data_IF_132318955090
#
_entry.id   IF_132318955090
#
_cell.length_a   1.000
_cell.length_b   1.000
_cell.length_c   1.000
_cell.angle_alpha   90.00
_cell.angle_beta   90.00
_cell.angle_gamma   90.00
#
_symmetry.space_group_name_H-M   'P 1'
#
loop_
_entity.id
_entity.type
_entity.pdbx_description
1 polymer ?
#
# COMPACT_ATOMS: atom_id res chain seq x y z
N UNK A 1 -7.57 -8.17 24.59
CA UNK A 1 -6.92 -8.28 22.92
C UNK A 1 -7.08 -6.97 22.41
N UNK A 2 -6.30 -6.86 22.48
CA UNK A 2 -6.01 -4.68 20.84
C UNK A 2 -7.05 -5.01 19.75
N UNK A 3 -7.77 -4.26 19.51
CA UNK A 3 -8.28 -3.68 18.62
C UNK A 3 -7.47 -3.68 17.29
N UNK A 4 -8.13 -4.45 16.34
CA UNK A 4 -7.19 -4.49 14.78
C UNK A 4 -7.55 -2.96 14.34
N UNK A 5 -6.22 -2.18 13.92
CA UNK A 5 -6.37 -1.03 12.84
C UNK A 5 -7.43 -0.81 11.46
N UNK A 6 -7.16 -2.40 10.84
CA UNK A 6 -7.96 -2.60 9.87
C UNK A 6 -8.14 -3.97 9.94
N UNK A 7 -9.58 -4.47 9.54
CA UNK A 7 -10.75 -5.11 9.86
C UNK A 7 -11.21 -5.62 8.27
N UNK A 8 -11.02 -6.59 7.66
CA UNK A 8 -12.19 -7.63 6.46
C UNK A 8 -12.73 -8.47 7.21
N UNK A 9 -14.10 -8.63 6.72
CA UNK A 9 -14.66 -10.01 7.53
C UNK A 9 -15.43 -10.36 6.19
N UNK A 10 -15.36 -11.61 6.04
CA UNK A 10 -16.14 -12.17 4.68
C UNK A 10 -16.32 -11.10 3.45
N UNK A 11 -15.38 -9.92 3.24
CA UNK A 11 -15.49 -9.17 2.14
C UNK A 11 -15.67 -9.65 0.67
N UNK A 12 -16.52 -9.65 -0.11
CA UNK A 12 -17.38 -9.77 -1.43
C UNK A 12 -17.16 -8.30 -2.36
N UNK A 13 -16.95 -8.71 -3.49
CA UNK A 13 -16.89 -7.67 -4.11
C UNK A 13 -17.20 -7.94 -5.64
N UNK A 14 -17.94 -7.56 -6.35
CA UNK A 14 -18.82 -7.58 -7.51
C UNK A 14 -18.29 -6.47 -8.60
N UNK A 15 -18.46 -6.77 -9.85
CA UNK A 15 -18.58 -6.01 -10.91
C UNK A 15 -19.45 -6.53 -12.21
N UNK A 16 -20.80 -5.67 -12.05
CA UNK A 16 -21.82 -6.41 -12.52
C UNK A 16 -21.84 -7.59 -12.17
N UNK A 17 -22.30 -8.39 -13.01
CA UNK A 17 -22.38 -10.12 -12.80
C UNK A 17 -20.89 -11.05 -12.39
N UNK A 18 -19.69 -9.80 -12.12
CA UNK A 18 -18.55 -10.64 -12.29
C UNK A 18 -17.82 -9.94 -10.63
N UNK A 19 -18.02 -11.76 -10.35
CA UNK A 19 -17.51 -12.06 -8.90
C UNK A 19 -15.95 -11.96 -8.53
N UNK A 20 -15.40 -10.97 -7.80
CA UNK A 20 -13.95 -11.10 -8.23
C UNK A 20 -13.36 -11.10 -6.76
N UNK A 21 -13.71 -10.59 -5.98
CA UNK A 21 -13.52 -10.67 -4.10
C UNK A 21 -14.26 -12.00 -3.83
N UNK A 22 -14.02 -13.22 -3.26
CA UNK A 22 -14.63 -13.92 -1.82
C UNK A 22 -14.59 -14.35 -1.03
N UNK A 23 -15.49 -13.69 -0.22
CA UNK A 23 -15.03 -14.00 1.47
C UNK A 23 -13.87 -13.79 2.07
N UNK A 24 -13.50 -13.09 1.74
CA UNK A 24 -11.77 -12.56 2.07
C UNK A 24 -12.25 -11.99 3.37
N UNK A 25 -11.27 -12.43 4.63
CA UNK A 25 -11.44 -12.18 5.79
C UNK A 25 -9.40 -12.27 6.31
N UNK A 26 -9.71 -10.91 7.19
CA UNK A 26 -8.06 -10.73 7.90
C UNK A 26 -8.57 -9.59 8.92
N UNK A 27 -7.13 -9.31 9.37
CA UNK A 27 -6.83 -8.45 10.37
C UNK A 27 -5.38 -8.03 10.35
N UNK A 28 -5.30 -6.51 10.44
CA UNK A 28 -4.27 -6.30 10.70
C UNK A 28 -4.06 -5.31 11.92
N UNK A 29 -2.96 -5.32 12.74
CA UNK A 29 -2.78 -4.42 14.04
C UNK A 29 -2.77 -3.44 13.72
N UNK A 30 -2.92 -2.51 14.88
CA UNK A 30 -2.03 -1.23 14.62
C UNK A 30 -0.11 -1.09 14.77
N UNK A 31 0.31 -0.26 14.03
CA UNK A 31 1.96 -0.61 13.74
C UNK A 31 2.10 -1.52 12.68
N UNK A 32 1.64 -2.81 12.14
CA UNK A 32 1.72 -3.86 11.42
C UNK A 32 1.79 -3.53 9.87
N UNK A 33 2.67 -3.98 9.44
CA UNK A 33 2.72 -4.45 7.59
C UNK A 33 2.38 -5.33 7.41
N UNK A 34 1.21 -6.10 6.83
CA UNK A 34 0.64 -6.69 6.17
C UNK A 34 0.52 -6.81 5.00
N UNK A 35 1.00 -7.98 4.20
CA UNK A 35 1.16 -8.69 2.92
C UNK A 35 -0.17 -9.31 2.42
N UNK A 36 -0.29 -8.84 0.89
CA UNK A 36 -1.28 -9.48 0.31
C UNK A 36 -0.63 -9.66 -0.66
N UNK A 37 -0.51 -10.88 -0.98
CA UNK A 37 0.18 -11.95 -2.18
C UNK A 37 -0.72 -12.77 -3.09
N UNK A 38 0.14 -12.83 -4.37
CA UNK A 38 -0.51 -13.81 -5.53
C UNK A 38 -0.84 -13.79 -6.35
N UNK A 39 -0.88 -13.91 -7.67
CA UNK A 39 -0.84 -13.72 -9.13
C UNK A 39 -1.81 -12.65 -9.48
N UNK A 40 -1.26 -11.90 -10.75
CA UNK A 40 -2.27 -11.03 -11.03
C UNK A 40 -3.69 -11.37 -11.35
N UNK A 41 -4.63 -10.62 -10.64
CA UNK A 41 -5.75 -10.72 -11.61
C UNK A 41 -6.52 -11.75 -10.29
N UNK A 42 -5.66 -11.91 -9.16
CA UNK A 42 -6.29 -12.58 -7.66
C UNK A 42 -7.07 -11.53 -6.57
N UNK A 43 -7.28 -10.54 -7.10
CA UNK A 43 -8.24 -10.05 -6.43
C UNK A 43 -7.23 -8.73 -5.49
N UNK A 44 -5.78 -8.52 -5.17
CA UNK A 44 -5.71 -8.20 -4.32
C UNK A 44 -5.91 -6.47 -4.13
N UNK A 45 -5.77 -5.70 -5.47
CA UNK A 45 -5.74 -4.59 -5.17
C UNK A 45 -7.12 -3.96 -5.45
N UNK A 46 -8.06 -5.06 -5.79
CA UNK A 46 -9.17 -4.53 -5.54
C UNK A 46 -9.77 -4.32 -3.87
N UNK A 47 -9.04 -5.30 -3.18
CA UNK A 47 -9.84 -5.33 -1.47
C UNK A 47 -8.87 -3.97 -1.42
N UNK A 48 -7.30 -3.55 -1.45
CA UNK A 48 -7.19 -2.34 -1.03
C UNK A 48 -7.84 -1.44 -1.84
N UNK A 49 -8.39 -1.21 -3.07
CA UNK A 49 -9.41 0.23 -3.67
C UNK A 49 -10.47 -0.15 -2.82
N UNK A 50 -11.27 -1.43 -2.28
CA UNK A 50 -12.51 -1.39 -1.22
C UNK A 50 -11.99 -0.34 0.20
N UNK A 51 -10.75 -0.60 0.58
CA UNK A 51 -10.57 -0.18 2.20
C UNK A 51 -10.44 1.38 1.67
N UNK A 52 -9.50 1.43 0.56
CA UNK A 52 -9.41 3.16 0.60
C UNK A 52 -10.70 3.90 0.10
N UNK A 53 -11.97 3.43 -0.35
CA UNK A 53 -12.69 3.61 -0.62
C UNK A 53 -12.85 4.40 -2.35
N UNK A 54 -12.41 3.90 -3.18
CA UNK A 54 -12.40 3.66 -4.28
C UNK A 54 -13.38 2.76 -5.19
N UNK A 55 -13.96 1.45 -4.23
CA UNK A 55 -14.95 1.19 -4.84
C UNK A 55 -16.02 0.41 -3.54
N UNK A 56 -17.00 0.86 -4.14
CA UNK A 56 -18.07 0.71 -3.48
C UNK A 56 -19.16 -0.47 -3.74
N UNK A 57 -18.29 -1.31 -4.65
CA UNK A 57 -19.80 -2.31 -5.30
C UNK A 57 -18.98 -3.47 -3.99
N UNK A 58 -18.81 -4.00 -2.91
CA UNK A 58 -18.89 -4.39 -1.87
C UNK A 58 -19.82 -4.90 -1.02
N UNK A 59 -19.99 -6.27 -0.04
CA UNK A 59 -20.72 -6.80 0.76
C UNK A 59 -19.56 -7.20 1.79
N UNK A 60 -20.09 -7.45 2.99
CA UNK A 60 -19.74 -7.96 4.16
C UNK A 60 -18.80 -6.86 5.12
N UNK A 61 -18.05 -6.74 6.02
CA UNK A 61 -17.36 -6.17 7.03
C UNK A 61 -16.14 -5.20 6.83
N UNK A 62 -15.94 -4.18 6.35
CA UNK A 62 -14.90 -3.34 6.56
C UNK A 62 -14.25 -2.61 7.79
N UNK A 63 -13.62 -2.48 8.22
CA UNK A 63 -13.17 -1.75 9.67
C UNK A 63 -11.65 -1.43 9.82
N UNK A 64 -12.05 0.47 10.23
CA UNK A 64 -10.65 0.90 10.16
C UNK A 64 -10.61 1.59 11.69
N UNK A 65 -9.70 1.45 12.54
CA UNK A 65 -9.78 2.21 13.90
C UNK A 65 -10.80 1.59 14.51
N UNK A 66 -11.52 0.66 14.34
CA UNK A 66 -12.90 0.07 14.57
C UNK A 66 -13.39 0.96 14.61
N UNK A 67 -13.37 1.56 13.60
CA UNK A 67 -14.85 1.97 13.09
C UNK A 67 -15.60 1.31 11.78
N UNK A 68 -16.48 0.58 11.75
CA UNK A 68 -16.93 0.23 10.39
C UNK A 68 -16.81 1.24 9.22
N UNK A 69 -16.44 0.54 8.11
CA UNK A 69 -16.79 2.00 7.15
C UNK A 69 -18.50 1.19 6.14
N UNK A 70 -18.89 2.25 5.65
CA UNK A 70 -20.15 2.91 4.59
C UNK A 70 -19.40 2.66 3.57
N UNK A 71 -20.47 2.65 2.18
CA UNK A 71 -19.89 2.86 1.22
C UNK A 71 -19.13 4.30 0.56
N UNK A 72 -19.66 5.37 1.49
CA UNK A 72 -19.28 6.69 1.32
C UNK A 72 -18.31 6.36 2.40
N UNK A 73 -16.89 7.59 1.95
CA UNK A 73 -15.82 8.14 3.35
C UNK A 73 -16.16 9.25 3.13
N UNK A 74 -15.66 10.01 4.67
CA UNK A 74 -15.67 11.51 4.89
C UNK A 74 -14.30 12.11 4.66
N UNK A 75 -13.85 13.14 4.82
CA UNK A 75 -12.57 13.98 4.71
C UNK A 75 -12.03 13.15 5.58
N UNK A 76 -12.23 13.23 7.13
CA UNK A 76 -11.28 12.43 8.28
C UNK A 76 -10.61 11.03 7.24
N UNK A 77 -11.44 10.22 7.41
CA UNK A 77 -11.36 9.11 6.79
C UNK A 77 -10.11 9.13 5.59
N UNK A 78 -10.24 10.07 4.54
CA UNK A 78 -9.20 10.27 3.14
C UNK A 78 -7.84 10.94 3.81
N UNK A 79 -7.70 11.73 4.98
CA UNK A 79 -7.03 11.93 6.01
C UNK A 79 -6.29 10.40 6.02
N UNK A 80 -6.73 9.88 7.25
CA UNK A 80 -5.85 8.66 8.12
C UNK A 80 -5.79 7.89 6.98
N UNK A 81 -6.25 7.50 6.01
CA UNK A 81 -5.98 6.39 5.13
C UNK A 81 -6.09 7.23 3.72
N UNK A 82 -4.44 6.53 3.44
CA UNK A 82 -3.96 6.78 2.38
C UNK A 82 -2.89 5.97 1.07
N UNK A 83 -2.96 5.88 -0.22
CA UNK A 83 -2.59 5.17 -0.96
C UNK A 83 -1.74 5.37 -1.66
N UNK A 84 -0.62 4.57 -2.02
CA UNK A 84 0.69 4.85 -2.91
C UNK A 84 0.27 3.51 -4.31
N UNK A 85 -0.14 4.17 -5.36
CA UNK A 85 -0.51 3.25 -6.44
C UNK A 85 0.86 2.43 -7.19
N UNK A 86 0.06 1.29 -7.92
CA UNK A 86 1.30 0.73 -8.86
C UNK A 86 2.02 1.96 -9.78
N UNK A 87 1.32 2.64 -10.45
CA UNK A 87 1.74 3.55 -11.34
C UNK A 87 2.00 5.07 -10.72
N UNK A 88 3.34 5.82 -10.56
CA UNK A 88 3.32 7.10 -10.26
C UNK A 88 2.92 8.01 -10.95
N UNK A 89 3.57 7.53 -12.66
CA UNK A 89 2.80 8.68 -13.63
C UNK A 89 1.55 8.62 -13.68
N UNK A 90 0.42 7.97 -13.49
CA UNK A 90 -0.82 7.69 -13.37
C UNK A 90 -1.30 8.44 -12.01
N UNK A 91 -0.52 8.54 -11.09
CA UNK A 91 -1.09 9.20 -9.86
C UNK A 91 -0.41 10.45 -9.32
N UNK A 92 0.85 10.63 -10.69
CA UNK A 92 1.03 12.67 -10.46
C UNK A 92 0.32 13.06 -10.95
N UNK A 93 -0.24 14.74 -11.05
CA UNK A 93 -0.48 15.61 -12.33
C UNK A 93 0.60 15.59 -13.20
N UNK A 94 0.48 15.18 -14.64
CA UNK A 94 1.85 15.77 -15.36
C UNK A 94 2.42 17.42 -15.64
N UNK A 95 1.14 18.02 -15.23
CA UNK A 95 0.86 19.56 -15.55
C UNK A 95 1.30 20.23 -14.12
N UNK A 96 1.40 20.04 -12.84
CA UNK A 96 1.89 20.41 -11.80
C UNK A 96 3.14 19.71 -11.04
N UNK A 97 3.87 21.02 -10.60
CA UNK A 97 4.99 20.68 -10.04
C UNK A 97 5.02 19.46 -8.72
N UNK A 98 6.10 18.94 -8.50
CA UNK A 98 6.28 19.05 -6.75
C UNK A 98 5.63 19.77 -5.81
N UNK A 99 6.21 21.20 -5.63
CA UNK A 99 5.69 21.91 -4.92
C UNK A 99 3.80 21.73 -4.61
N UNK A 100 3.44 21.54 -5.88
CA UNK A 100 1.93 22.05 -6.50
C UNK A 100 1.19 20.35 -6.02
N UNK A 101 1.58 19.24 -6.13
CA UNK A 101 1.33 18.23 -5.96
C UNK A 101 1.34 17.88 -4.19
N UNK A 102 2.36 18.23 -3.47
CA UNK A 102 2.60 18.39 -2.20
C UNK A 102 1.48 19.00 -1.43
N UNK A 103 1.21 20.30 -2.04
CA UNK A 103 0.33 21.39 -1.45
C UNK A 103 -0.88 21.11 -0.95
N UNK A 104 -1.00 20.16 -2.60
CA UNK A 104 -2.84 19.73 -2.63
C UNK A 104 -3.62 19.05 -1.64
N UNK A 105 -2.79 17.90 -0.89
CA UNK A 105 -3.50 17.11 0.26
C UNK A 105 -3.29 18.60 1.37
N UNK A 106 -2.21 19.11 1.33
CA UNK A 106 -2.56 19.87 2.93
C UNK A 106 -4.10 21.12 2.51
N UNK A 107 -3.86 21.61 1.51
CA UNK A 107 -4.88 22.21 0.79
C UNK A 107 -6.14 21.97 1.21
N UNK A 108 -6.72 20.74 0.96
CA UNK A 108 -7.70 19.57 0.80
C UNK A 108 -8.11 19.86 2.48
N UNK A 109 -7.03 18.83 3.22
CA UNK A 109 -7.68 18.46 4.69
C UNK A 109 -7.17 19.83 5.54
N UNK A 110 -7.34 21.32 4.94
CA UNK A 110 -6.73 22.02 5.21
C UNK A 110 -5.83 22.46 6.92
N UNK A 111 -4.65 21.92 6.47
CA UNK A 111 -3.47 21.47 6.87
C UNK A 111 -2.69 22.78 7.02
N UNK A 112 -2.34 23.39 8.03
CA UNK A 112 -1.06 25.13 7.84
C UNK A 112 0.10 24.48 7.41
N UNK A 113 1.01 25.12 7.70
CA UNK A 113 2.51 25.51 7.57
C UNK A 113 2.97 24.43 5.97
N UNK A 114 2.59 24.38 5.18
CA UNK A 114 2.67 24.25 3.99
C UNK A 114 4.29 23.79 3.55
N UNK A 115 5.10 25.07 2.91
CA UNK A 115 6.40 25.43 2.79
C UNK A 115 7.12 24.47 4.06
N UNK A 116 6.85 24.26 5.60
CA UNK A 116 8.13 23.58 6.15
C UNK A 116 7.97 21.96 5.97
N UNK A 117 6.16 22.11 5.82
CA UNK A 117 5.88 20.36 5.85
C UNK A 117 6.38 19.63 4.23
N UNK A 118 6.19 20.54 3.09
CA UNK A 118 6.86 20.33 1.75
C UNK A 118 8.42 19.98 1.74
N UNK A 119 9.53 20.81 2.46
CA UNK A 119 10.48 20.95 2.51
C UNK A 119 10.97 19.35 3.11
N UNK A 120 10.07 19.21 4.86
CA UNK A 120 10.58 18.00 5.29
C UNK A 120 10.12 16.65 5.02
N UNK A 121 9.16 16.78 3.81
CA UNK A 121 8.62 15.76 3.03
C UNK A 121 9.34 14.92 2.41
N UNK A 122 10.21 16.15 1.48
CA UNK A 122 11.27 15.92 0.49
C UNK A 122 12.30 15.45 1.00
N UNK A 123 12.70 16.11 2.33
CA UNK A 123 13.95 15.10 3.38
C UNK A 123 12.99 13.97 3.48
N UNK A 124 12.40 13.25 3.97
CA UNK A 124 12.05 11.86 4.73
C UNK A 124 12.11 11.37 3.42
N UNK A 125 11.83 12.14 1.71
CA UNK A 125 12.17 10.80 1.02
C UNK A 125 12.96 10.78 0.31
N UNK A 126 14.21 11.54 0.89
CA UNK A 126 15.91 11.61 0.76
C UNK A 126 15.47 12.43 -0.97
N UNK A 127 15.15 12.93 -1.04
CA UNK A 127 15.14 14.05 -2.52
C UNK A 127 15.49 15.73 -2.05
N UNK A 128 16.09 16.06 -3.07
CA UNK A 128 16.40 17.44 -2.76
C UNK A 128 15.40 18.38 -2.71
N UNK A 129 15.55 19.74 -2.08
CA UNK A 129 14.40 20.89 -2.02
C UNK A 129 14.49 21.39 -3.23
N UNK A 130 15.45 21.09 -4.34
CA UNK A 130 14.90 21.95 -5.44
C UNK A 130 14.08 20.74 -6.37
N UNK A 131 13.82 19.44 -5.94
CA UNK A 131 12.66 19.01 -6.65
C UNK A 131 11.83 19.21 -6.84
N UNK A 132 11.31 20.13 -5.29
CA UNK A 132 9.81 20.82 -5.55
C UNK A 132 9.44 21.63 -6.41
N UNK A 133 10.69 22.17 -7.39
CA UNK A 133 10.11 23.01 -9.04
C UNK A 133 10.15 22.59 -10.21
N UNK A 134 10.15 21.21 -10.19
CA UNK A 134 10.19 20.03 -11.07
C UNK A 134 8.86 19.72 -10.96
N UNK A 135 8.83 19.23 -12.59
CA UNK A 135 7.62 18.07 -13.28
C UNK A 135 7.98 16.95 -12.84
N UNK A 136 6.79 16.00 -13.12
CA UNK A 136 6.66 14.73 -12.74
C UNK A 136 7.73 13.69 -13.85
N UNK A 137 7.77 14.39 -15.36
CA UNK A 137 8.35 14.05 -16.56
C UNK A 137 10.05 14.70 -15.72
N UNK A 138 10.42 15.82 -15.58
CA UNK A 138 11.66 15.84 -14.94
C UNK A 138 12.68 15.24 -14.16
N UNK A 139 11.53 14.23 -13.63
CA UNK A 139 12.12 13.70 -12.29
C UNK A 139 12.45 11.72 -12.93
N UNK A 140 13.31 10.73 -12.41
CA UNK A 140 13.78 9.40 -12.44
C UNK A 140 12.29 8.78 -12.42
N UNK A 141 12.08 7.74 -12.77
CA UNK A 141 10.76 6.63 -12.15
C UNK A 141 11.23 6.45 -10.42
N UNK A 142 12.14 5.92 -9.96
CA UNK A 142 12.53 6.00 -8.46
C UNK A 142 12.41 7.58 -8.39
N UNK A 143 12.16 8.55 -8.14
CA UNK A 143 12.04 10.14 -7.78
C UNK A 143 11.03 10.20 -7.98
N UNK A 144 9.73 9.98 -8.78
CA UNK A 144 8.18 9.83 -9.44
C UNK A 144 7.97 9.13 -7.81
N UNK A 145 8.17 7.96 -7.84
CA UNK A 145 7.96 7.46 -6.76
C UNK A 145 7.85 7.74 -5.74
N UNK A 146 8.85 8.09 -5.11
CA UNK A 146 9.30 9.19 -3.60
C UNK A 146 8.31 10.18 -3.42
N UNK A 147 7.95 11.15 -4.73
CA UNK A 147 7.18 11.83 -4.91
C UNK A 147 6.12 11.30 -4.43
N UNK A 148 5.48 10.43 -5.39
CA UNK A 148 4.13 9.71 -4.73
C UNK A 148 3.99 9.30 -3.36
N UNK A 149 5.12 8.91 -2.58
CA UNK A 149 5.26 8.30 -1.13
C UNK A 149 5.03 9.63 -0.21
N UNK A 150 5.88 10.65 -0.71
CA UNK A 150 5.38 11.98 0.18
C UNK A 150 4.39 12.29 -0.32
N UNK A 151 3.42 12.12 -1.11
CA UNK A 151 2.21 12.89 -1.37
C UNK A 151 1.45 12.43 -0.18
N UNK A 152 1.50 10.71 -0.08
CA UNK A 152 0.68 10.14 0.45
C UNK A 152 1.14 10.31 2.10
N UNK A 153 2.10 11.07 2.64
CA UNK A 153 2.62 10.80 3.77
C UNK A 153 2.49 12.28 4.58
N UNK A 154 2.11 13.92 3.51
CA UNK A 154 2.65 14.72 3.97
C UNK A 154 1.15 14.98 5.05
N UNK A 155 -0.15 14.27 4.76
CA UNK A 155 -1.20 14.44 5.26
C UNK A 155 -1.30 14.02 6.96
N UNK A 156 -0.27 13.30 7.13
CA UNK A 156 0.69 12.45 8.49
C UNK A 156 -0.60 10.86 8.59
N UNK A 157 -1.05 10.43 7.65
CA UNK A 157 -2.21 9.22 7.96
C UNK A 157 -1.29 8.24 9.04
N UNK A 158 -2.38 7.72 9.58
CA UNK A 158 -2.56 6.38 10.58
C UNK A 158 -1.97 5.42 9.43
N UNK A 159 -2.28 5.27 8.61
CA UNK A 159 -2.77 3.79 7.64
C UNK A 159 -2.33 4.34 6.01
N UNK A 160 -1.36 3.51 5.78
CA UNK A 160 -0.63 3.04 4.00
C UNK A 160 -1.28 2.22 3.35
N UNK A 161 -1.93 2.32 2.45
CA UNK A 161 -1.84 1.07 1.64
C UNK A 161 -1.01 1.17 0.35
N UNK A 162 -0.67 0.29 0.36
CA UNK A 162 0.49 0.19 -0.92
C UNK A 162 0.27 -0.64 -2.12
N UNK A 163 -0.17 -0.45 -3.09
CA UNK A 163 -0.72 -1.11 -4.36
C UNK A 163 0.78 -1.26 -5.10
N UNK A 164 1.54 -2.81 -5.05
CA UNK A 164 3.06 -3.09 -5.76
C UNK A 164 3.56 -1.56 -6.12
N UNK A 165 4.46 -0.73 -5.06
CA UNK A 165 5.17 -0.02 -4.99
C UNK A 165 6.06 0.26 -5.43
N UNK A 166 6.58 -0.95 -6.30
CA UNK A 166 7.72 -0.53 -6.80
C UNK A 166 7.80 -1.72 -7.88
N UNK A 167 6.88 -2.04 -8.76
CA UNK A 167 6.55 -3.07 -9.91
C UNK A 167 7.05 -2.64 -10.91
N UNK A 168 7.17 -1.17 -11.21
CA UNK A 168 7.68 -0.30 -12.49
C UNK A 168 9.23 0.22 -12.23
N UNK A 169 9.69 -0.34 -11.08
CA UNK A 169 11.11 -0.14 -11.04
C UNK A 169 12.24 -0.80 -11.40
N UNK A 170 13.53 -0.41 -11.74
CA UNK A 170 14.62 -1.18 -12.04
C UNK A 170 14.85 -2.03 -10.33
N UNK A 171 15.72 -2.80 -10.58
CA UNK A 171 15.91 -3.69 -9.11
C UNK A 171 16.52 -3.11 -7.88
N UNK A 172 17.42 -2.85 -8.11
CA UNK A 172 18.21 -1.32 -7.45
C UNK A 172 17.53 -0.31 -6.55
N UNK A 173 16.74 0.38 -7.56
CA UNK A 173 15.87 1.57 -6.97
C UNK A 173 14.88 1.00 -6.50
N UNK A 174 14.32 -0.62 -6.41
CA UNK A 174 13.15 -1.44 -5.99
C UNK A 174 13.77 -1.38 -4.58
N UNK A 175 15.10 -1.71 -4.18
CA UNK A 175 15.39 -1.64 -3.27
C UNK A 175 15.92 -0.69 -2.07
N UNK A 176 16.16 0.49 -2.88
CA UNK A 176 16.21 1.67 -2.40
C UNK A 176 14.87 2.23 -1.78
N UNK A 177 13.62 2.17 -2.79
CA UNK A 177 12.02 2.71 -2.01
C UNK A 177 11.82 1.89 -1.10
N UNK A 178 11.84 0.06 -1.21
CA UNK A 178 11.22 -0.72 0.17
C UNK A 178 12.11 -0.34 1.38
N UNK A 179 13.28 0.09 1.25
CA UNK A 179 14.08 0.59 2.76
C UNK A 179 13.36 1.56 3.44
N UNK A 180 13.39 2.79 1.97
CA UNK A 180 12.66 4.09 2.31
C UNK A 180 11.49 3.40 3.03
N UNK A 181 10.60 2.38 2.62
CA UNK A 181 9.10 2.65 2.83
C UNK A 181 9.15 1.79 4.27
N UNK A 182 10.11 1.33 4.62
CA UNK A 182 10.10 0.70 6.00
C UNK A 182 10.98 1.05 7.15
N UNK A 183 11.86 2.66 6.89
CA UNK A 183 12.42 3.75 7.17
C UNK A 183 10.75 4.69 8.09
N UNK A 184 10.29 4.84 7.10
CA UNK A 184 9.28 5.79 7.43
C UNK A 184 8.08 5.03 7.93
N UNK A 185 7.63 3.69 7.52
CA UNK A 185 6.79 2.99 8.62
C UNK A 185 7.09 3.28 9.98
N UNK A 186 8.37 2.82 10.26
CA UNK A 186 8.98 2.71 11.77
C UNK A 186 8.60 3.80 12.47
N UNK A 187 9.17 5.10 11.75
CA UNK A 187 9.86 6.41 12.30
C UNK A 187 8.46 6.81 12.48
N UNK A 188 7.38 6.51 12.06
CA UNK A 188 6.24 7.42 12.22
C UNK A 188 4.29 6.20 12.46
N UNK A 189 5.42 4.89 12.88
CA UNK A 189 4.06 3.63 13.39
C UNK A 189 2.89 3.46 12.77
N UNK A 190 3.25 3.84 11.47
CA UNK A 190 2.20 2.92 10.45
C UNK A 190 1.90 2.06 10.22
N UNK A 191 0.51 1.98 10.26
CA UNK A 191 0.13 0.68 9.65
C UNK A 191 -0.09 0.62 8.35
N UNK A 192 0.45 -0.42 7.71
CA UNK A 192 0.74 -1.01 6.35
C UNK A 192 -0.48 -2.05 6.11
N UNK A 193 -0.75 -1.96 4.70
CA UNK A 193 -1.24 -3.19 3.84
C UNK A 193 -0.99 -3.37 2.38
N UNK A 194 0.69 -4.03 2.58
CA UNK A 194 0.94 -3.91 0.87
C UNK A 194 0.66 -5.12 -0.07
N UNK A 195 0.81 -4.60 -0.91
CA UNK A 195 0.05 -5.46 -2.41
C UNK A 195 1.52 -6.04 -3.16
N UNK A 196 1.74 -7.27 -3.07
CA UNK A 196 3.08 -7.41 -4.40
C UNK A 196 2.73 -8.81 -4.78
N UNK A 197 3.15 -9.12 -6.18
CA UNK A 197 3.41 -10.91 -6.44
C UNK A 197 4.87 -11.10 -6.23
N UNK A 198 5.22 -10.41 -5.34
CA UNK A 198 6.84 -10.88 -5.45
C UNK A 198 6.99 -11.02 -3.87
N UNK A 199 7.63 -12.24 -3.64
CA UNK A 199 7.34 -13.13 -2.51
C UNK A 199 8.57 -12.50 -1.17
N UNK A 200 9.81 -11.96 -2.31
CA UNK A 200 10.84 -11.60 -1.35
C UNK A 200 10.12 -10.20 -0.84
N UNK A 201 9.94 -9.30 -2.03
CA UNK A 201 9.89 -7.96 -1.40
C UNK A 201 8.50 -8.42 0.09
N UNK A 202 7.65 -8.89 0.48
CA UNK A 202 6.81 -9.19 1.26
C UNK A 202 7.39 -9.72 2.39
N UNK A 203 8.42 -10.92 2.18
CA UNK A 203 9.22 -11.08 3.21
C UNK A 203 10.02 -10.34 3.99
N UNK A 204 10.32 -9.06 3.09
CA UNK A 204 11.33 -7.90 3.76
C UNK A 204 10.62 -7.07 4.47
N UNK A 205 9.01 -6.54 4.32
CA UNK A 205 8.48 -5.84 4.85
C UNK A 205 7.44 -5.89 5.76
N UNK A 206 7.17 -7.28 5.62
CA UNK A 206 5.89 -8.08 6.57
C UNK A 206 6.05 -8.86 7.40
N UNK A 207 5.33 -8.57 8.70
CA UNK A 207 5.19 -9.71 9.84
C UNK A 207 4.63 -11.10 9.12
N UNK A 208 3.42 -10.61 8.57
CA UNK A 208 2.31 -11.37 8.38
C UNK A 208 1.84 -11.09 6.94
N UNK A 209 0.94 -12.74 6.28
CA UNK A 209 0.62 -12.28 5.28
C UNK A 209 -0.53 -13.33 4.41
N UNK A 210 -1.35 -12.38 3.74
CA UNK A 210 -1.78 -13.53 3.00
C UNK A 210 -1.49 -13.92 1.66
N UNK A 211 -2.13 -14.75 1.31
CA UNK A 211 -1.77 -15.64 -0.33
C UNK A 211 -3.19 -15.64 -0.72
N UNK A 212 -3.35 -14.41 -2.02
CA UNK A 212 -4.80 -15.03 -2.55
C UNK A 212 -4.78 -15.79 -3.96
N UNK A 213 -5.55 -16.76 -4.17
CA UNK A 213 -5.97 -17.16 -5.43
C UNK A 213 -7.39 -16.99 -5.98
N UNK A 214 -7.88 -16.79 -7.16
CA UNK A 214 -9.20 -16.71 -7.44
C UNK A 214 -9.99 -15.94 -6.59
N UNK A 215 -9.21 -14.78 -6.28
CA UNK A 215 -10.32 -14.13 -5.10
C UNK A 215 -10.67 -14.21 -3.79
N UNK A 216 -10.05 -15.83 -3.75
CA UNK A 216 -10.07 -15.74 -2.02
C UNK A 216 -8.82 -15.49 -1.09
N UNK A 217 -8.73 -15.65 -0.07
CA UNK A 217 -7.22 -15.86 0.61
C UNK A 217 -7.19 -17.48 1.07
N UNK A 218 -6.04 -17.90 0.25
CA UNK A 218 -5.69 -19.56 0.76
C UNK A 218 -5.37 -20.24 2.01
N UNK A 219 -4.37 -18.76 2.27
CA UNK A 219 -3.54 -19.21 3.59
C UNK A 219 -2.77 -18.15 4.11
N UNK A 220 -2.96 -18.07 5.28
CA UNK A 220 -2.26 -16.42 6.30
C UNK A 220 -0.80 -17.37 6.67
N UNK A 221 0.14 -16.69 6.63
CA UNK A 221 1.61 -16.93 6.83
C UNK A 221 2.05 -15.84 7.78
N UNK A 222 2.85 -16.25 8.50
CA UNK A 222 4.14 -15.85 9.36
C UNK A 222 5.27 -15.30 8.43
N UNK A 223 6.14 -14.39 8.74
CA UNK A 223 7.23 -14.17 8.25
C UNK A 223 8.28 -15.43 8.63
N UNK A 224 8.11 -15.86 9.73
CA UNK A 224 9.13 -17.34 9.74
C UNK A 224 8.41 -18.26 9.25
N UNK A 225 7.14 -18.93 8.93
CA UNK A 225 6.76 -19.68 8.44
C UNK A 225 7.21 -19.58 6.59
N UNK A 226 7.07 -18.12 6.44
CA UNK A 226 7.77 -18.39 4.51
C UNK A 226 9.02 -18.22 4.98
N UNK A 227 9.85 -17.70 5.63
CA UNK A 227 11.00 -17.96 5.46
C UNK A 227 11.93 -19.57 5.49
N UNK A 228 10.37 -20.74 7.23
CA UNK A 228 11.00 -21.67 6.75
C UNK A 228 10.38 -22.72 5.42
N UNK A 229 10.15 -21.69 4.58
CA UNK A 229 9.24 -22.77 3.16
C UNK A 229 8.17 -23.28 3.94
N UNK A 230 7.24 -23.21 5.02
CA UNK A 230 5.81 -23.75 5.50
C UNK A 230 4.98 -23.54 5.12
N UNK A 231 4.64 -24.37 4.34
CA UNK A 231 3.21 -23.69 3.71
C UNK A 231 2.01 -24.91 3.63
N UNK A 232 0.96 -25.16 4.04
CA UNK A 232 0.10 -25.93 3.87
C UNK A 232 -0.62 -26.29 2.32
N UNK A 233 -0.93 -25.28 1.99
CA UNK A 233 -1.40 -24.68 0.14
C UNK A 233 -0.12 -25.17 -0.66
N UNK A 234 -0.92 -25.98 -1.66
CA UNK A 234 -0.15 -26.12 -3.13
C UNK A 234 0.22 -24.92 -3.56
N UNK A 235 -0.75 -24.02 -3.74
CA UNK A 235 -0.57 -22.96 -4.56
C UNK A 235 0.70 -21.73 -3.76
N UNK A 236 0.85 -21.50 -2.47
CA UNK A 236 2.04 -21.42 -1.70
C UNK A 236 2.92 -21.51 -1.77
N UNK A 237 3.10 -22.94 -2.01
CA UNK A 237 4.03 -23.82 -1.90
C UNK A 237 5.21 -23.53 -3.41
N UNK A 238 3.92 -23.83 -4.45
CA UNK A 238 4.52 -23.21 -5.77
C UNK A 238 5.10 -22.05 -5.97
N UNK A 239 4.31 -20.75 -5.39
CA UNK A 239 4.99 -19.27 -5.11
C UNK A 239 6.17 -19.08 -4.84
N UNK A 240 6.56 -19.78 -3.52
CA UNK A 240 7.46 -19.75 -2.71
C UNK A 240 8.88 -20.88 -3.48
N UNK A 241 8.84 -21.88 -4.05
CA UNK A 241 9.29 -22.04 -5.35
C UNK A 241 9.67 -21.20 -5.67
N UNK A 242 8.97 -20.74 -7.12
CA UNK A 242 9.40 -19.84 -7.95
C UNK A 242 10.31 -18.46 -6.96
N UNK A 243 9.85 -18.15 -6.31
CA UNK A 243 10.60 -17.06 -5.38
C UNK A 243 11.97 -16.97 -5.46
N UNK A 244 12.24 -18.14 -4.61
CA UNK A 244 13.42 -18.59 -4.61
C UNK A 244 14.58 -18.87 -5.84
N UNK A 245 13.77 -19.68 -7.21
CA UNK A 245 14.51 -19.57 -8.64
C UNK A 245 14.77 -18.09 -9.27
N UNK A 246 14.37 -16.95 -8.24
CA UNK A 246 14.35 -15.61 -8.84
C UNK A 246 15.48 -15.11 -8.02
N UNK A 247 15.93 -15.48 -7.02
CA UNK A 247 17.44 -15.47 -5.92
C UNK A 247 18.44 -15.73 -6.37
N UNK A 248 18.56 -16.78 -7.17
CA UNK A 248 19.78 -17.99 -7.47
C UNK A 248 20.31 -17.37 -8.73
#
# INVERSE_FOLDING_TARGET
>A
MTKPMIEAGKLNVHFGDNHVVHDVSFSVAAGETFGLVGESGSGKSTVLRCIAGLVDSWDGVLAVDGQQLGHRRDRDFFRRVQMVFQDPYGSLHPRQTVDRLLSEPLAVHGIPDAETRITKALEEVALPRTARFRYPHQLSGGQRQRVAIARALIANPSVLLLDEPTSALDVSVQAEVLNLLADLRQARQLTCILVSHNLAVVGHLCRRLAVMQGGRIVEILTEDQLRAGQSNHAHTRDLIALSHELEG
#
